data_IF_209465713925
#
_entry.id   IF_209465713925
#
_cell.length_a   1.000
_cell.length_b   1.000
_cell.length_c   1.000
_cell.angle_alpha   90.00
_cell.angle_beta   90.00
_cell.angle_gamma   90.00
#
_symmetry.space_group_name_H-M   'P 1'
#
loop_
_entity.id
_entity.type
_entity.pdbx_description
1 polymer ?
#
# COMPACT_ATOMS: atom_id res chain seq x y z
N UNK A 1 -75.19 -6.60 -35.04
CA UNK A 1 -76.44 -6.99 -34.22
C UNK A 1 -75.95 -7.49 -33.32
N UNK A 2 -76.31 -6.55 -32.01
CA UNK A 2 -76.71 -7.14 -29.99
C UNK A 2 -75.78 -8.28 -29.49
N UNK A 3 -75.37 -8.00 -28.65
CA UNK A 3 -75.68 -7.17 -27.40
C UNK A 3 -74.68 -7.56 -26.48
N UNK A 4 -74.10 -6.43 -25.64
CA UNK A 4 -73.68 -6.48 -24.38
C UNK A 4 -74.62 -7.04 -23.30
N UNK A 5 -73.74 -7.41 -22.35
CA UNK A 5 -72.83 -7.05 -21.51
C UNK A 5 -72.69 -7.65 -20.02
N UNK A 6 -71.72 -8.03 -19.01
CA UNK A 6 -71.63 -6.86 -18.03
C UNK A 6 -70.72 -7.33 -17.56
N UNK A 7 -69.75 -5.95 -17.01
CA UNK A 7 -68.29 -5.83 -15.90
C UNK A 7 -68.00 -6.75 -14.74
N UNK A 8 -67.48 -7.31 -14.16
CA UNK A 8 -66.64 -6.97 -12.90
C UNK A 8 -65.27 -6.69 -12.93
N UNK A 9 -65.54 -5.42 -11.85
CA UNK A 9 -64.28 -5.30 -11.36
C UNK A 9 -63.32 -6.52 -10.60
N UNK A 10 -61.79 -6.08 -10.47
CA UNK A 10 -61.19 -6.82 -9.42
C UNK A 10 -60.06 -5.83 -9.94
N UNK A 11 -60.10 -5.32 -8.88
CA UNK A 11 -58.40 -4.68 -8.72
C UNK A 11 -57.47 -5.29 -7.97
N UNK A 12 -56.53 -5.56 -8.93
CA UNK A 12 -55.36 -6.29 -8.10
C UNK A 12 -54.12 -5.38 -7.96
N UNK A 13 -53.27 -5.18 -7.13
CA UNK A 13 -52.37 -3.89 -6.63
C UNK A 13 -51.59 -3.62 -7.27
N UNK A 14 -50.91 -2.24 -7.06
CA UNK A 14 -49.98 -1.39 -8.03
C UNK A 14 -48.74 -2.03 -6.71
N UNK A 15 -47.95 -3.33 -7.41
CA UNK A 15 -47.12 -3.39 -6.38
C UNK A 15 -46.11 -4.53 -6.88
N UNK A 16 -45.54 -4.86 -7.97
CA UNK A 16 -44.78 -5.45 -8.72
C UNK A 16 -44.02 -4.76 -9.94
N UNK A 17 -43.88 -3.22 -9.92
CA UNK A 17 -43.10 -3.14 -10.89
C UNK A 17 -41.77 -2.39 -10.57
N UNK A 18 -40.90 -2.71 -9.32
CA UNK A 18 -39.94 -1.92 -8.48
C UNK A 18 -39.02 -3.18 -8.81
N UNK A 19 -38.49 -3.80 -9.09
CA UNK A 19 -37.11 -4.90 -8.66
C UNK A 19 -36.50 -5.02 -10.09
N UNK A 20 -36.37 -4.19 -11.08
CA UNK A 20 -36.00 -4.25 -12.08
C UNK A 20 -34.77 -2.77 -12.44
N UNK A 21 -34.59 -2.51 -11.64
CA UNK A 21 -33.47 -1.42 -11.76
C UNK A 21 -32.17 -1.51 -10.74
N UNK A 22 -31.68 -2.74 -10.60
CA UNK A 22 -30.29 -3.16 -9.95
C UNK A 22 -29.41 -3.90 -10.86
N UNK A 23 -28.56 -3.36 -11.09
CA UNK A 23 -27.59 -3.98 -12.35
C UNK A 23 -27.64 -3.61 -13.94
N UNK A 24 -27.54 -2.28 -13.95
CA UNK A 24 -27.55 -1.71 -15.39
C UNK A 24 -25.53 -1.06 -15.35
N UNK A 25 -25.04 -1.77 -16.03
CA UNK A 25 -23.44 -1.68 -15.85
C UNK A 25 -23.12 0.04 -16.53
N UNK A 26 -23.80 0.30 -17.32
CA UNK A 26 -23.60 1.32 -18.12
C UNK A 26 -24.00 2.81 -17.15
N UNK A 27 -25.15 2.52 -16.30
CA UNK A 27 -24.88 3.40 -15.58
C UNK A 27 -24.23 3.42 -13.91
N UNK A 28 -23.58 2.41 -13.96
CA UNK A 28 -22.64 2.00 -12.79
C UNK A 28 -21.29 2.78 -13.17
N UNK A 29 -20.99 2.61 -14.83
CA UNK A 29 -20.13 3.40 -15.13
C UNK A 29 -20.08 4.76 -15.73
N UNK A 30 -21.42 5.38 -15.60
CA UNK A 30 -21.35 6.74 -15.41
C UNK A 30 -21.64 7.46 -14.17
N UNK A 31 -21.74 6.72 -13.13
CA UNK A 31 -21.54 7.15 -11.69
C UNK A 31 -20.23 6.95 -11.54
N UNK A 32 -19.33 6.29 -11.34
CA UNK A 32 -18.23 6.08 -11.70
C UNK A 32 -17.28 6.92 -12.21
N UNK A 33 -17.67 7.02 -13.40
CA UNK A 33 -17.37 8.44 -14.35
C UNK A 33 -17.50 9.96 -13.85
N UNK A 34 -18.53 10.27 -13.30
CA UNK A 34 -19.12 10.76 -12.67
C UNK A 34 -18.72 11.57 -10.97
N UNK A 35 -18.99 9.86 -10.60
CA UNK A 35 -17.99 10.33 -9.02
C UNK A 35 -16.25 10.90 -9.05
N UNK A 36 -15.82 10.76 -10.07
CA UNK A 36 -14.06 10.88 -10.54
C UNK A 36 -14.12 12.15 -10.98
N UNK A 37 -15.52 12.85 -11.83
CA UNK A 37 -14.81 13.71 -12.18
C UNK A 37 -15.65 15.13 -10.82
N UNK A 38 -16.49 14.64 -9.86
CA UNK A 38 -16.76 15.69 -8.96
C UNK A 38 -15.99 15.57 -8.39
N UNK A 39 -14.70 15.12 -7.77
CA UNK A 39 -13.92 15.21 -6.89
C UNK A 39 -12.55 16.27 -6.52
N UNK A 40 -12.68 16.34 -7.90
CA UNK A 40 -11.78 17.53 -8.14
C UNK A 40 -11.66 18.24 -9.21
N UNK A 41 -12.78 19.62 -8.82
CA UNK A 41 -12.78 20.38 -10.27
C UNK A 41 -11.79 21.03 -10.82
N UNK A 42 -10.35 20.74 -10.14
CA UNK A 42 -9.52 21.52 -10.46
C UNK A 42 -8.61 20.30 -11.66
N UNK A 43 -8.37 19.26 -11.06
CA UNK A 43 -8.04 18.49 -11.84
C UNK A 43 -8.87 17.78 -13.35
N UNK A 44 -10.09 17.84 -13.14
CA UNK A 44 -11.08 17.82 -14.07
C UNK A 44 -11.00 18.76 -14.91
N UNK A 45 -11.16 20.22 -14.47
CA UNK A 45 -10.48 21.57 -15.73
C UNK A 45 -9.13 20.91 -15.95
N UNK A 46 -8.42 20.65 -14.92
CA UNK A 46 -7.21 20.55 -16.12
C UNK A 46 -6.79 19.59 -17.06
N UNK A 47 -7.48 18.29 -17.31
CA UNK A 47 -7.38 17.25 -17.90
C UNK A 47 -8.33 17.65 -19.00
N UNK A 48 -9.62 18.17 -18.63
CA UNK A 48 -10.25 19.45 -20.07
C UNK A 48 -9.53 20.20 -20.31
N UNK A 49 -8.98 21.08 -19.79
CA UNK A 49 -8.26 22.26 -20.14
C UNK A 49 -7.09 22.08 -20.92
N UNK A 50 -6.02 21.16 -19.96
CA UNK A 50 -5.09 20.68 -21.31
C UNK A 50 -5.34 19.52 -22.51
N UNK A 51 -6.37 19.24 -22.42
CA UNK A 51 -6.93 18.59 -23.72
C UNK A 51 -7.45 19.59 -24.84
N UNK A 52 -7.92 21.00 -24.04
CA UNK A 52 -8.55 22.29 -24.69
C UNK A 52 -7.56 23.09 -25.12
N UNK A 53 -6.82 23.01 -24.50
CA UNK A 53 -5.46 23.90 -24.48
C UNK A 53 -4.08 23.23 -25.95
N UNK A 54 -4.41 22.37 -26.16
CA UNK A 54 -4.28 22.34 -27.60
C UNK A 54 -4.85 23.13 -28.57
N UNK A 55 -4.25 24.17 -28.69
CA UNK A 55 -4.35 25.46 -29.57
C UNK A 55 -4.51 24.45 -31.22
N UNK A 56 -5.55 24.37 -31.70
CA UNK A 56 -5.48 23.97 -32.66
C UNK A 56 -5.31 25.34 -33.77
N UNK A 57 -4.23 26.01 -33.97
CA UNK A 57 -3.64 27.42 -34.37
C UNK A 57 -2.86 26.98 -35.46
N UNK A 58 -2.92 26.68 -36.79
CA UNK A 58 -2.62 26.86 -38.19
C UNK A 58 -1.02 25.80 -38.21
N UNK A 59 -1.11 24.86 -38.81
CA UNK A 59 0.24 24.32 -38.84
C UNK A 59 1.16 24.42 -38.47
N UNK A 60 1.99 24.08 -37.39
CA UNK A 60 3.39 24.52 -37.21
C UNK A 60 4.16 24.27 -38.00
N UNK A 61 5.17 24.85 -38.56
CA UNK A 61 6.29 24.42 -39.36
C UNK A 61 6.97 23.29 -38.42
N UNK A 62 7.64 21.95 -39.20
CA UNK A 62 8.29 21.02 -38.61
C UNK A 62 9.64 21.76 -37.80
N UNK A 63 9.97 22.95 -37.57
CA UNK A 63 11.20 23.15 -36.70
C UNK A 63 10.03 23.97 -35.77
N UNK A 64 9.07 24.16 -35.43
CA UNK A 64 8.34 25.01 -34.11
C UNK A 64 7.88 23.02 -33.41
N UNK A 65 8.19 22.46 -33.66
CA UNK A 65 7.05 21.42 -32.81
C UNK A 65 8.68 20.99 -32.12
N UNK A 66 9.89 20.83 -32.71
CA UNK A 66 11.02 20.46 -31.68
C UNK A 66 11.63 21.22 -30.57
N UNK A 67 11.15 22.66 -30.37
CA UNK A 67 11.06 23.86 -29.78
C UNK A 67 9.99 23.87 -28.41
N UNK A 68 8.68 23.12 -28.91
CA UNK A 68 8.18 23.15 -27.89
C UNK A 68 7.61 22.54 -26.95
N UNK A 69 7.53 23.41 -25.65
CA UNK A 69 7.86 22.67 -24.87
C UNK A 69 6.30 22.99 -24.30
N UNK A 70 5.52 21.59 -23.36
CA UNK A 70 4.49 21.97 -22.43
C UNK A 70 4.32 22.92 -21.95
N UNK A 71 3.60 24.24 -21.70
CA UNK A 71 3.77 25.22 -21.34
C UNK A 71 3.00 24.59 -19.99
N UNK A 72 3.97 24.80 -18.38
CA UNK A 72 3.70 24.62 -17.39
C UNK A 72 3.16 25.32 -16.89
N UNK A 73 1.96 25.03 -15.90
CA UNK A 73 1.27 26.03 -15.06
C UNK A 73 0.79 24.89 -13.78
N UNK A 74 0.32 25.15 -12.78
CA UNK A 74 0.07 24.40 -11.62
C UNK A 74 -0.78 23.46 -12.15
N UNK A 75 -1.47 23.90 -12.72
CA UNK A 75 -2.43 22.60 -13.29
C UNK A 75 -2.20 21.46 -13.43
N UNK A 76 -0.98 21.59 -14.55
CA UNK A 76 -0.54 20.19 -15.34
C UNK A 76 1.38 20.26 -15.09
N UNK A 77 1.11 20.61 -13.68
CA UNK A 77 2.78 20.70 -13.06
C UNK A 77 3.29 20.30 -11.99
N UNK A 78 1.86 19.53 -11.47
CA UNK A 78 1.39 19.01 -10.06
C UNK A 78 2.89 18.05 -9.47
N UNK A 79 3.25 17.69 -8.56
CA UNK A 79 4.53 17.08 -7.97
C UNK A 79 4.10 15.64 -8.06
N UNK A 80 4.56 14.29 -8.39
CA UNK A 80 4.40 13.23 -8.37
C UNK A 80 4.77 12.55 -7.12
N UNK A 81 3.32 12.07 -6.45
CA UNK A 81 3.19 11.42 -5.19
C UNK A 81 2.93 10.26 -5.19
N UNK A 82 3.41 9.14 -4.57
CA UNK A 82 2.00 7.62 -4.41
C UNK A 82 0.98 8.11 -3.60
N UNK A 83 1.26 9.10 -2.68
CA UNK A 83 0.03 9.60 -1.85
C UNK A 83 -1.30 9.88 -2.83
N UNK A 84 -1.41 9.91 -3.86
CA UNK A 84 -2.49 10.07 -4.88
C UNK A 84 -3.04 8.85 -5.44
N UNK A 85 -2.43 7.76 -5.27
CA UNK A 85 -3.01 6.66 -5.27
C UNK A 85 -4.53 5.97 -3.90
N UNK A 86 -3.84 6.73 -3.06
CA UNK A 86 -4.67 5.98 -1.80
C UNK A 86 -6.21 6.93 -2.40
N UNK A 87 -6.19 8.94 -2.66
CA UNK A 87 -7.00 9.25 -2.83
C UNK A 87 -7.73 8.73 -3.86
N UNK A 88 -7.41 8.50 -4.85
CA UNK A 88 -7.71 8.01 -6.05
C UNK A 88 -8.15 6.82 -5.82
N UNK A 89 -8.08 5.31 -4.91
CA UNK A 89 -8.47 4.25 -4.81
C UNK A 89 -10.13 4.53 -3.40
N UNK A 90 -9.72 5.62 -3.04
CA UNK A 90 -11.48 6.34 -1.91
C UNK A 90 -12.33 6.52 -3.14
N UNK A 91 -11.99 7.11 -4.16
CA UNK A 91 -13.05 7.27 -5.04
C UNK A 91 -13.61 6.37 -6.20
N UNK A 92 -12.15 5.64 -6.94
CA UNK A 92 -12.78 4.83 -7.74
C UNK A 92 -13.48 3.61 -7.37
N UNK A 93 -12.21 3.04 -6.19
CA UNK A 93 -12.87 1.64 -5.31
C UNK A 93 -13.16 1.86 -3.81
N UNK A 94 -14.01 3.00 -3.60
CA UNK A 94 -14.45 3.26 -2.73
C UNK A 94 -15.12 2.26 -1.10
N UNK A 95 -15.81 1.70 -2.03
CA UNK A 95 -16.55 0.68 -1.36
C UNK A 95 -16.22 -0.54 -1.13
N UNK A 96 -14.85 -0.92 -2.37
CA UNK A 96 -14.34 -2.01 -2.28
C UNK A 96 -13.59 -2.50 -0.92
N UNK A 97 -13.53 -3.63 -0.60
CA UNK A 97 -11.94 -3.95 0.73
C UNK A 97 -10.60 -3.17 -0.03
N UNK A 98 -9.88 -2.41 1.30
CA UNK A 98 -8.75 -2.23 1.13
C UNK A 98 -7.90 -2.69 2.22
N UNK A 99 -8.18 -3.36 3.32
CA UNK A 99 -7.57 -4.13 4.12
C UNK A 99 -8.36 -4.93 4.93
N UNK A 100 -7.76 -6.27 5.08
CA UNK A 100 -8.44 -7.06 5.80
C UNK A 100 -7.33 -8.05 7.02
N UNK A 101 -7.90 -7.98 7.64
CA UNK A 101 -6.70 -7.97 9.40
C UNK A 101 -7.79 -8.75 10.66
N UNK A 102 -7.38 -10.11 10.60
CA UNK A 102 -8.37 -10.95 11.76
C UNK A 102 -10.13 -10.80 11.16
N UNK A 103 -10.74 -9.92 11.93
CA UNK A 103 -12.02 -9.70 11.86
C UNK A 103 -12.26 -8.97 11.30
N UNK A 104 -11.70 -7.80 11.27
CA UNK A 104 -11.57 -6.31 10.43
C UNK A 104 -11.91 -6.63 8.53
N UNK A 105 -12.41 -5.95 8.25
CA UNK A 105 -12.84 -5.35 7.02
C UNK A 105 -12.95 -3.58 6.84
N UNK A 106 -11.96 -3.68 6.20
CA UNK A 106 -11.64 -2.10 5.90
C UNK A 106 -11.97 -1.62 4.45
N UNK A 107 -12.69 -0.54 3.73
CA UNK A 107 -12.76 0.22 2.30
C UNK A 107 -11.78 0.87 2.08
N UNK A 108 -11.26 1.22 0.89
CA UNK A 108 -10.74 2.02 1.00
C UNK A 108 -11.30 3.76 1.04
N UNK A 109 -12.62 3.89 1.41
CA UNK A 109 -12.59 4.92 1.30
C UNK A 109 -12.92 5.27 2.82
N UNK A 110 -12.74 3.99 3.98
CA UNK A 110 -12.80 4.26 5.02
C UNK A 110 -10.90 4.29 5.62
N UNK A 111 -10.58 3.59 4.65
CA UNK A 111 -8.69 3.92 4.78
C UNK A 111 -8.01 5.32 4.68
N UNK A 112 -8.71 5.82 3.47
CA UNK A 112 -8.66 7.05 3.04
C UNK A 112 -8.61 8.02 4.19
N UNK A 113 -9.96 8.03 4.72
CA UNK A 113 -10.85 8.70 5.94
C UNK A 113 -9.72 8.73 7.32
N UNK A 114 -9.76 7.63 7.33
CA UNK A 114 -8.21 7.02 8.60
C UNK A 114 -7.49 7.40 8.74
N UNK A 115 -6.18 7.69 7.50
CA UNK A 115 -5.14 8.02 6.71
C UNK A 115 -5.07 9.77 7.42
N UNK A 116 -6.13 10.53 6.77
CA UNK A 116 -6.32 11.56 6.65
C UNK A 116 -6.61 12.41 8.26
N UNK A 117 -7.35 11.66 9.54
CA UNK A 117 -7.22 12.05 10.83
C UNK A 117 -5.88 11.62 11.46
N UNK A 118 -5.13 10.87 10.68
CA UNK A 118 -3.95 10.04 11.54
C UNK A 118 -2.86 10.88 11.02
N UNK A 119 -3.34 11.27 9.78
CA UNK A 119 -2.10 12.86 9.48
C UNK A 119 -2.29 13.95 10.35
N UNK A 120 -3.53 14.57 10.17
CA UNK A 120 -3.99 15.76 11.13
C UNK A 120 -3.54 15.55 12.77
N UNK A 121 -3.39 14.00 13.47
CA UNK A 121 -2.96 14.07 14.20
C UNK A 121 -1.73 14.14 14.44
N UNK A 122 -1.16 13.16 13.57
CA UNK A 122 0.79 13.67 13.65
C UNK A 122 0.70 15.36 13.75
N UNK A 123 0.37 16.02 12.92
CA UNK A 123 0.45 17.17 12.67
C UNK A 123 0.06 18.43 13.50
N UNK A 124 -0.98 17.59 14.33
CA UNK A 124 -1.36 18.29 15.73
C UNK A 124 -0.17 18.24 16.87
N UNK A 125 0.55 17.09 17.09
CA UNK A 125 1.73 17.09 17.70
C UNK A 125 3.00 17.81 17.73
N UNK A 126 2.89 18.43 16.18
CA UNK A 126 4.18 19.81 16.01
C UNK A 126 4.72 19.34 14.91
N UNK A 127 4.28 18.03 14.47
CA UNK A 127 5.60 17.38 13.16
C UNK A 127 5.38 18.62 12.37
N UNK A 128 6.61 18.83 11.47
CA UNK A 128 6.37 19.71 10.41
C UNK A 128 6.93 18.71 9.20
N UNK A 129 6.78 19.09 8.18
CA UNK A 129 7.49 19.18 6.68
C UNK A 129 9.00 18.98 6.99
N UNK A 130 9.40 17.49 6.25
CA UNK A 130 10.81 17.27 6.35
C UNK A 130 11.01 16.30 8.03
N UNK A 131 10.17 16.37 8.93
CA UNK A 131 10.95 15.75 10.42
C UNK A 131 10.60 14.32 10.23
N UNK A 132 11.36 13.16 10.74
CA UNK A 132 10.73 11.99 10.47
C UNK A 132 10.08 11.65 11.38
N UNK A 133 9.05 10.31 10.96
CA UNK A 133 8.65 10.05 12.22
C UNK A 133 8.86 8.25 11.71
N UNK A 134 9.12 7.70 12.54
CA UNK A 134 9.86 6.05 12.95
C UNK A 134 8.61 5.55 13.15
N UNK A 135 8.86 3.86 12.38
CA UNK A 135 7.79 2.92 13.19
C UNK A 135 7.98 1.72 13.39
N UNK A 136 8.18 1.23 14.23
CA UNK A 136 8.20 -0.26 14.68
C UNK A 136 7.20 -1.35 14.88
N UNK A 137 6.90 -2.00 13.67
CA UNK A 137 5.59 -2.81 13.69
C UNK A 137 5.50 -3.73 12.79
N UNK A 138 4.77 -5.36 12.63
CA UNK A 138 4.77 -6.01 12.29
C UNK A 138 3.80 -5.52 10.30
N UNK A 139 3.35 -6.51 9.63
CA UNK A 139 2.75 -6.12 9.10
C UNK A 139 0.85 -6.10 9.12
N UNK A 140 0.64 -5.28 9.99
CA UNK A 140 -0.86 -5.08 10.53
C UNK A 140 -1.21 -3.30 9.67
N UNK A 141 -2.55 -3.30 9.72
CA UNK A 141 -3.00 -2.20 9.09
C UNK A 141 -2.51 -0.70 9.10
N UNK A 142 -2.18 -0.38 10.43
CA UNK A 142 -1.52 0.74 11.04
C UNK A 142 -0.62 0.97 10.33
N UNK A 143 0.79 -0.37 9.91
CA UNK A 143 1.27 -0.08 8.86
C UNK A 143 0.79 0.75 7.62
N UNK A 144 0.27 -0.19 7.01
CA UNK A 144 -0.26 0.23 5.72
C UNK A 144 -1.08 1.83 5.84
N UNK A 145 -1.47 2.13 6.93
CA UNK A 145 -1.96 3.18 7.32
C UNK A 145 -1.09 4.40 6.87
N UNK A 146 0.11 4.34 8.10
CA UNK A 146 1.14 5.22 7.59
C UNK A 146 2.05 5.22 6.85
N UNK A 147 1.88 4.37 6.06
CA UNK A 147 2.71 4.62 4.41
C UNK A 147 2.10 6.13 4.11
N UNK A 148 0.75 6.37 3.97
CA UNK A 148 0.26 7.45 3.40
C UNK A 148 -0.05 8.48 4.46
N UNK A 149 -0.09 7.94 5.74
CA UNK A 149 -0.38 9.17 6.61
C UNK A 149 0.66 10.08 6.94
N UNK A 150 2.18 9.55 7.46
CA UNK A 150 3.31 10.20 8.02
C UNK A 150 3.14 11.18 6.78
N UNK A 151 3.74 10.86 5.41
CA UNK A 151 3.90 11.54 4.06
C UNK A 151 2.36 12.84 4.39
N UNK A 152 1.56 12.20 4.42
CA UNK A 152 0.46 13.44 4.31
C UNK A 152 0.27 14.11 5.52
N UNK A 153 1.28 14.34 6.64
CA UNK A 153 1.76 15.32 7.11
C UNK A 153 2.75 15.76 6.98
N UNK A 154 3.12 15.69 5.85
CA UNK A 154 4.37 16.19 5.16
C UNK A 154 6.11 15.93 6.03
N UNK A 155 5.84 14.98 6.32
CA UNK A 155 6.74 14.06 7.20
C UNK A 155 7.53 12.73 6.42
N UNK A 156 8.18 12.60 7.41
CA UNK A 156 9.21 11.51 6.55
C UNK A 156 9.02 10.12 7.31
N UNK A 157 8.40 8.60 6.12
CA UNK A 157 8.42 7.94 6.93
C UNK A 157 9.97 6.74 6.82
N UNK A 158 10.22 6.62 8.71
CA UNK A 158 11.17 6.12 8.75
C UNK A 158 10.59 4.46 9.30
N UNK A 159 10.84 3.39 8.43
CA UNK A 159 10.53 2.28 8.74
C UNK A 159 11.50 1.49 9.40
N UNK A 160 11.65 0.65 10.90
CA UNK A 160 12.53 0.20 11.43
C UNK A 160 12.31 -1.41 11.38
N UNK A 161 13.26 -2.24 11.08
CA UNK A 161 13.42 -3.47 10.96
C UNK A 161 13.36 -4.34 12.72
N UNK A 162 11.61 -4.49 12.93
CA UNK A 162 11.39 -5.19 14.02
C UNK A 162 12.37 -6.61 14.55
N UNK A 163 13.50 -6.65 14.12
CA UNK A 163 14.54 -8.10 14.29
C UNK A 163 15.75 -7.46 15.17
N UNK A 164 15.38 -6.17 15.32
CA UNK A 164 16.77 -5.48 15.56
C UNK A 164 16.63 -4.88 17.66
N UNK A 165 17.67 -5.09 17.98
CA UNK A 165 17.88 -4.90 19.63
C UNK A 165 17.43 -3.57 19.84
N UNK A 166 17.44 -3.05 21.50
CA UNK A 166 16.90 -1.71 21.62
C UNK A 166 18.29 -0.38 21.15
N UNK A 167 19.46 -1.29 21.47
CA UNK A 167 20.54 -0.49 21.10
C UNK A 167 21.00 -0.03 19.54
N UNK A 168 20.68 -1.31 18.15
CA UNK A 168 20.55 -0.74 17.34
C UNK A 168 19.45 0.29 16.67
N UNK A 169 18.24 0.20 17.48
CA UNK A 169 17.06 0.95 17.25
C UNK A 169 17.55 2.27 17.76
N UNK A 170 18.32 2.27 18.93
CA UNK A 170 18.20 3.81 19.44
C UNK A 170 19.41 4.44 18.51
N UNK A 171 19.90 3.85 17.91
CA UNK A 171 21.23 4.43 16.99
C UNK A 171 20.39 5.05 15.50
N UNK A 172 19.72 4.15 15.43
CA UNK A 172 18.85 4.32 13.91
C UNK A 172 17.96 5.82 14.62
N UNK A 173 17.60 6.00 15.72
CA UNK A 173 16.37 7.00 16.15
C UNK A 173 17.19 8.30 16.43
N UNK A 174 18.47 7.88 16.93
CA UNK A 174 19.10 9.10 17.13
C UNK A 174 19.62 9.54 15.56
N UNK A 175 20.56 8.83 14.76
CA UNK A 175 20.66 9.81 13.35
C UNK A 175 19.49 9.51 12.37
N UNK A 176 18.52 9.37 12.41
CA UNK A 176 17.21 9.95 11.97
C UNK A 176 16.96 11.69 12.16
N UNK A 177 16.83 11.40 13.80
CA UNK A 177 16.69 12.52 14.34
C UNK A 177 15.31 12.36 14.30
N UNK A 178 14.56 11.17 14.64
CA UNK A 178 13.25 10.70 15.01
C UNK A 178 12.41 11.95 16.22
N UNK A 179 11.02 11.97 15.59
CA UNK A 179 10.52 13.39 16.63
C UNK A 179 9.41 12.42 17.24
N UNK A 180 9.04 11.53 16.19
CA UNK A 180 7.69 10.54 16.93
C UNK A 180 8.32 8.88 16.44
N UNK A 181 7.55 8.30 17.09
CA UNK A 181 7.83 6.55 16.61
C UNK A 181 6.79 6.07 17.00
N UNK A 182 5.86 4.88 16.55
CA UNK A 182 4.94 4.13 16.31
C UNK A 182 6.10 3.04 16.86
N UNK A 183 4.98 2.36 17.66
CA UNK A 183 5.57 1.14 18.32
C UNK A 183 4.37 -0.26 18.27
N UNK A 184 4.57 -1.33 17.56
CA UNK A 184 3.43 -2.17 17.77
C UNK A 184 3.23 -2.68 19.72
N UNK A 185 2.33 -2.84 19.89
CA UNK A 185 2.20 -3.20 21.60
C UNK A 185 3.19 -4.01 22.03
N UNK A 186 3.17 -4.94 21.02
CA UNK A 186 4.17 -6.52 21.47
C UNK A 186 5.83 -5.84 21.15
N UNK A 187 5.92 -5.01 20.88
CA UNK A 187 7.56 -4.61 20.62
C UNK A 187 7.90 -3.55 22.25
N UNK A 188 6.78 -2.74 22.77
CA UNK A 188 6.86 -1.71 24.09
C UNK A 188 7.73 -1.50 24.28
N UNK A 189 8.27 -2.51 25.24
CA UNK A 189 9.31 -2.82 26.14
C UNK A 189 10.81 -2.37 25.37
N UNK A 190 11.34 -3.32 24.13
CA UNK A 190 11.91 -2.92 23.54
C UNK A 190 12.41 -1.73 22.89
N UNK A 191 11.30 -0.63 22.48
CA UNK A 191 11.17 0.50 21.81
C UNK A 191 11.57 1.05 23.17
N UNK A 192 10.72 1.13 24.33
CA UNK A 192 10.80 2.36 25.58
C UNK A 192 12.59 2.02 26.02
N UNK A 193 13.07 0.67 25.94
CA UNK A 193 14.13 0.63 26.11
C UNK A 193 15.44 1.41 24.93
N UNK A 194 14.92 1.49 24.08
CA UNK A 194 15.33 2.08 23.23
C UNK A 194 15.74 3.63 22.86
N UNK A 195 14.56 3.86 23.43
CA UNK A 195 14.32 5.37 23.63
C UNK A 195 15.11 6.30 25.01
N UNK A 196 15.02 5.19 25.73
CA UNK A 196 15.63 5.12 27.03
C UNK A 196 17.18 5.59 26.61
N UNK A 197 17.89 4.88 26.07
CA UNK A 197 19.17 4.25 25.56
C UNK A 197 19.88 6.17 24.72
N UNK A 198 18.89 6.90 24.31
CA UNK A 198 18.83 8.38 23.45
C UNK A 198 19.88 9.23 24.68
N UNK A 199 20.71 9.90 23.94
CA UNK A 199 21.67 11.02 25.17
C UNK A 199 20.63 11.96 26.03
N UNK A 200 20.98 12.15 27.09
CA UNK A 200 20.07 13.17 27.46
C UNK A 200 19.93 14.72 26.97
N UNK A 201 20.45 15.26 26.29
CA UNK A 201 20.36 16.09 25.06
C UNK A 201 19.80 16.10 24.74
N UNK A 202 19.46 14.94 23.64
CA UNK A 202 18.26 15.06 22.78
C UNK A 202 17.04 14.73 23.03
N UNK A 203 16.23 15.60 22.23
CA UNK A 203 14.84 15.52 22.22
C UNK A 203 14.70 13.61 21.93
N UNK A 204 13.82 13.62 23.01
CA UNK A 204 13.62 11.79 22.62
C UNK A 204 11.50 11.99 22.45
N UNK A 205 11.56 10.60 20.79
CA UNK A 205 10.84 11.13 20.16
C UNK A 205 9.24 10.30 21.27
N UNK A 206 8.50 11.33 20.66
CA UNK A 206 6.88 10.96 21.56
C UNK A 206 6.59 9.80 21.22
N UNK A 207 6.48 8.46 21.95
CA UNK A 207 5.77 6.87 21.68
C UNK A 207 4.43 6.89 21.49
N UNK A 208 3.64 6.09 20.48
CA UNK A 208 2.56 6.31 20.06
C UNK A 208 2.61 4.54 19.91
N UNK A 209 1.82 3.79 21.04
CA UNK A 209 1.59 2.26 20.72
C UNK A 209 0.54 2.60 20.00
N UNK A 210 1.08 1.12 19.04
CA UNK A 210 -0.13 0.80 17.66
C UNK A 210 -0.67 -0.84 18.91
N UNK A 211 -2.01 -1.04 18.69
CA UNK A 211 -2.41 -2.09 19.61
C UNK A 211 -3.61 -2.35 18.65
N UNK A 212 -3.60 -4.03 19.15
CA UNK A 212 -4.92 -4.49 18.26
C UNK A 212 -5.70 -5.38 19.58
N UNK A 213 -7.15 -5.49 19.37
CA UNK A 213 -7.75 -5.55 20.49
C UNK A 213 -7.57 -6.63 21.24
N UNK A 214 -6.93 -7.79 20.66
CA UNK A 214 -6.56 -8.94 21.38
C UNK A 214 -5.60 -9.34 22.09
N UNK A 215 -4.27 -8.43 21.93
CA UNK A 215 -3.53 -8.51 22.08
C UNK A 215 -2.68 -7.58 23.41
N UNK A 216 -3.25 -6.34 23.61
CA UNK A 216 -2.55 -5.50 24.36
C UNK A 216 -3.43 -5.35 25.68
N UNK A 217 -2.50 -5.42 26.91
CA UNK A 217 -3.18 -5.11 28.61
C UNK A 217 -3.35 -3.14 28.12
N UNK A 218 -3.81 -3.07 29.12
CA UNK A 218 -3.76 -1.90 28.65
C UNK A 218 -2.39 -0.80 29.91
N UNK A 219 -1.78 0.32 28.19
CA UNK A 219 -0.88 0.83 28.69
C UNK A 219 0.05 1.26 29.74
N UNK A 220 0.67 0.73 30.13
CA UNK A 220 1.33 0.77 31.52
C UNK A 220 1.98 1.88 32.32
N UNK A 221 2.19 2.58 30.97
CA UNK A 221 3.32 3.87 31.17
C UNK A 221 2.29 5.28 31.08
N UNK A 222 2.43 6.05 31.73
CA UNK A 222 1.48 7.56 31.66
C UNK A 222 2.33 8.51 30.66
N UNK A 223 2.71 8.28 30.02
CA UNK A 223 3.60 8.82 28.45
C UNK A 223 3.47 8.47 27.18
N UNK A 224 2.73 7.41 27.17
CA UNK A 224 1.79 6.44 25.62
C UNK A 224 0.73 7.57 24.98
N UNK A 225 0.47 8.19 23.75
CA UNK A 225 -0.12 8.08 23.09
C UNK A 225 -0.93 6.60 22.40
N UNK A 226 -2.22 6.39 22.76
CA UNK A 226 -2.53 5.47 21.56
C UNK A 226 -2.85 5.89 20.19
N UNK A 227 -2.88 4.73 19.52
CA UNK A 227 -3.07 4.83 17.65
C UNK A 227 -4.22 5.00 17.80
N UNK A 228 -5.29 4.72 17.79
CA UNK A 228 -6.90 4.32 17.56
C UNK A 228 -7.30 5.66 18.19
N UNK A 229 -6.96 6.48 19.44
CA UNK A 229 -7.63 7.73 19.94
C UNK A 229 -6.41 8.62 18.73
N UNK A 230 -5.57 8.57 18.60
CA UNK A 230 -5.24 9.54 17.42
C UNK A 230 -6.27 9.32 16.07
N UNK A 231 -6.46 8.14 16.33
CA UNK A 231 -7.12 8.01 14.70
C UNK A 231 -8.70 8.38 14.59
N UNK A 232 -9.16 8.34 15.83
CA UNK A 232 -10.37 9.18 16.44
C UNK A 232 -10.59 10.18 16.64
N UNK A 233 -9.75 10.87 16.95
CA UNK A 233 -9.52 12.49 17.21
C UNK A 233 -8.82 13.30 16.05
N UNK A 234 -8.87 12.56 15.02
CA UNK A 234 -8.43 13.33 13.87
C UNK A 234 -9.23 14.22 13.27
N UNK A 235 -8.82 14.85 12.41
CA UNK A 235 -9.69 15.93 11.59
C UNK A 235 -10.02 14.96 10.02
N UNK A 236 -11.60 14.28 9.69
CA UNK A 236 -11.10 13.65 8.42
C UNK A 236 -11.49 14.36 7.14
N UNK A 237 -11.46 16.05 7.23
CA UNK A 237 -11.42 17.02 6.55
C UNK A 237 -10.01 17.61 6.25
N UNK A 238 -9.05 17.13 6.85
CA UNK A 238 -7.90 17.35 6.93
C UNK A 238 -7.65 17.52 5.36
N UNK A 239 -6.83 18.93 5.38
CA UNK A 239 -6.09 18.61 3.82
C UNK A 239 -4.70 18.92 4.23
N UNK A 240 -4.40 17.19 3.58
CA UNK A 240 -3.26 16.81 3.70
C UNK A 240 -1.98 17.30 2.90
N UNK A 241 -0.52 17.36 3.11
CA UNK A 241 0.32 18.46 2.75
C UNK A 241 0.80 17.60 1.60
N UNK A 242 0.52 18.33 0.38
CA UNK A 242 0.88 17.88 -0.82
C UNK A 242 2.49 18.21 -0.87
N UNK A 243 3.96 17.26 -1.52
CA UNK A 243 4.79 17.37 -1.86
C UNK A 243 5.04 19.17 -2.13
N UNK A 244 6.02 19.90 -1.77
CA UNK A 244 6.48 20.75 -2.98
C UNK A 244 7.27 20.49 -3.83
N UNK A 245 7.71 19.14 -3.87
CA UNK A 245 8.69 18.76 -5.13
C UNK A 245 8.53 17.83 -5.47
N UNK A 246 8.55 17.20 -6.21
CA UNK A 246 8.30 15.35 -6.34
C UNK A 246 9.83 15.05 -5.79
N UNK A 247 10.64 15.31 -5.82
CA UNK A 247 12.10 15.65 -4.90
C UNK A 247 12.18 15.27 -3.56
N UNK A 248 11.38 15.73 -2.52
CA UNK A 248 11.00 15.80 -1.76
C UNK A 248 11.02 14.34 -0.91
N UNK A 249 11.70 14.48 0.21
CA UNK A 249 11.84 12.84 0.75
C UNK A 249 10.30 12.44 1.37
N UNK A 250 10.07 11.12 1.09
CA UNK A 250 8.84 10.54 1.38
C UNK A 250 9.26 9.30 2.67
N UNK A 251 10.64 8.43 2.09
CA UNK A 251 10.52 7.84 3.58
C UNK A 251 12.43 7.74 3.78
N UNK A 252 12.54 7.26 5.00
CA UNK A 252 13.90 6.98 5.37
C UNK A 252 13.83 5.19 5.13
N UNK A 253 14.83 4.63 4.93
CA UNK A 253 14.87 3.25 5.37
C UNK A 253 16.67 2.96 5.57
N UNK A 254 17.00 2.00 6.40
CA UNK A 254 18.52 1.97 7.06
C UNK A 254 18.87 0.21 6.20
N UNK A 255 20.05 0.17 5.68
CA UNK A 255 20.40 -0.42 5.59
C UNK A 255 21.82 -1.25 6.58
N UNK A 256 21.76 -2.71 6.65
CA UNK A 256 23.03 -3.34 7.32
C UNK A 256 24.20 -3.57 6.72
N UNK A 257 24.63 -2.36 5.78
CA UNK A 257 26.11 -2.57 5.01
C UNK A 257 27.13 -2.93 5.92
N UNK A 258 27.90 -3.00 5.09
CA UNK A 258 29.43 -3.80 5.59
C UNK A 258 30.29 -2.75 7.01
N UNK A 259 29.84 -2.17 7.10
CA UNK A 259 30.66 -0.97 7.93
C UNK A 259 29.90 -1.15 9.16
N UNK A 260 30.40 -0.58 10.25
CA UNK A 260 29.73 -0.69 11.68
C UNK A 260 28.93 0.53 12.15
N UNK A 261 28.18 1.39 11.48
CA UNK A 261 27.70 2.27 11.10
C UNK A 261 26.41 2.10 9.63
N UNK A 262 25.17 2.46 10.81
CA UNK A 262 24.09 2.04 10.34
C UNK A 262 24.16 3.09 8.61
N UNK A 263 23.66 3.07 7.12
CA UNK A 263 23.53 3.70 6.34
C UNK A 263 21.98 4.63 5.88
N UNK A 264 21.80 5.30 6.10
CA UNK A 264 19.97 5.90 5.39
C UNK A 264 20.28 5.73 4.07
N UNK A 265 19.28 5.08 3.80
CA UNK A 265 18.65 5.54 2.21
C UNK A 265 17.37 6.59 1.92
N UNK A 266 17.50 7.37 1.70
CA UNK A 266 16.25 8.58 1.44
C UNK A 266 15.93 8.42 -0.08
N UNK A 267 14.39 7.77 0.17
CA UNK A 267 13.58 7.82 -1.19
C UNK A 267 13.01 9.05 -1.30
N UNK A 268 12.67 9.55 -2.40
CA UNK A 268 11.99 10.75 -2.74
C UNK A 268 10.58 10.34 -3.18
N UNK A 269 9.33 11.20 -3.24
CA UNK A 269 7.76 10.68 -3.50
C UNK A 269 8.21 10.34 -5.81
N UNK A 270 8.80 11.27 -6.05
CA UNK A 270 9.00 10.30 -7.55
C UNK A 270 9.76 9.30 -8.03
N UNK A 271 10.69 9.21 -6.70
CA UNK A 271 11.22 7.41 -6.83
C UNK A 271 10.41 6.36 -6.66
N UNK A 272 9.68 6.60 -5.51
CA UNK A 272 8.30 5.66 -4.72
C UNK A 272 7.18 5.32 -5.99
N UNK A 273 6.59 7.01 -6.27
CA UNK A 273 5.66 7.00 -7.12
C UNK A 273 6.00 5.92 -8.28
N UNK A 274 7.22 6.18 -9.50
CA UNK A 274 7.74 5.60 -9.90
C UNK A 274 7.99 3.94 -10.19
N UNK A 275 8.38 3.31 -8.83
CA UNK A 275 8.68 2.21 -8.29
C UNK A 275 7.59 1.48 -8.09
N UNK A 276 6.62 2.30 -7.80
CA UNK A 276 4.94 1.41 -7.48
C UNK A 276 4.84 1.32 -8.93
N UNK A 277 4.63 2.07 -10.00
CA UNK A 277 4.17 1.65 -11.01
C UNK A 277 5.14 0.67 -11.54
N UNK A 278 6.15 0.65 -12.46
CA UNK A 278 7.25 -0.03 -12.27
C UNK A 278 6.87 -1.45 -12.11
N UNK A 279 7.05 -1.73 -10.52
CA UNK A 279 6.33 -3.28 -10.12
C UNK A 279 5.46 -3.51 -10.65
N UNK A 280 4.14 -3.00 -10.41
CA UNK A 280 3.18 -3.11 -10.84
C UNK A 280 3.18 -4.34 -12.22
N UNK A 281 3.44 -3.07 -12.92
CA UNK A 281 3.74 -3.51 -14.92
C UNK A 281 4.88 -4.69 -14.94
N UNK A 282 5.83 -4.41 -14.46
CA UNK A 282 6.79 -5.47 -14.59
C UNK A 282 5.89 -7.30 -14.34
N UNK A 283 5.47 -7.14 -12.87
CA UNK A 283 4.95 -8.41 -12.59
C UNK A 283 3.40 -8.60 -13.51
N UNK A 284 3.22 -7.39 -13.89
CA UNK A 284 2.19 -7.65 -14.19
C UNK A 284 0.58 -7.80 -13.29
N UNK A 285 0.67 -7.31 -12.27
CA UNK A 285 -0.25 -7.38 -11.46
C UNK A 285 -1.66 -6.84 -11.90
N UNK A 286 -2.33 -7.53 -11.77
CA UNK A 286 -4.05 -7.19 -12.14
C UNK A 286 -4.57 -6.01 -11.21
N UNK A 287 -5.90 -5.48 -11.75
CA UNK A 287 -6.59 -4.73 -10.99
C UNK A 287 -7.45 -5.56 -9.67
N UNK A 288 -7.52 -4.99 -8.97
CA UNK A 288 -7.84 -5.31 -7.64
C UNK A 288 -7.75 -6.87 -7.06
N UNK A 289 -5.76 -6.69 -7.20
CA UNK A 289 -5.64 -8.53 -6.84
C UNK A 289 -5.84 -8.67 -5.05
N UNK A 290 -5.93 -9.66 -4.71
CA UNK A 290 -5.77 -10.11 -3.15
C UNK A 290 -4.46 -10.17 -2.89
N UNK A 291 -4.07 -9.10 -2.40
CA UNK A 291 -2.30 -9.09 -2.01
C UNK A 291 -2.18 -9.28 -0.28
N UNK A 292 -1.92 -10.96 -0.06
CA UNK A 292 -0.81 -10.81 1.07
C UNK A 292 0.12 -10.38 1.15
N UNK A 293 0.31 -9.58 2.44
CA UNK A 293 1.81 -9.48 3.00
C UNK A 293 2.48 -10.01 3.93
N UNK A 294 3.23 -11.17 3.56
CA UNK A 294 4.04 -12.00 4.01
C UNK A 294 6.06 -11.16 3.65
N UNK A 295 5.83 -10.47 2.96
CA UNK A 295 7.09 -9.70 2.98
C UNK A 295 7.09 -8.53 3.81
N UNK A 296 7.90 -8.12 4.82
CA UNK A 296 7.77 -7.02 5.67
C UNK A 296 7.73 -5.76 5.23
N UNK A 297 6.44 -5.18 5.32
CA UNK A 297 6.22 -3.44 4.98
C UNK A 297 7.88 -2.46 5.57
N UNK A 298 8.03 -2.64 6.43
CA UNK A 298 9.11 -2.54 6.79
C UNK A 298 10.97 -2.65 6.09
N UNK A 299 10.57 -3.50 5.20
CA UNK A 299 11.66 -3.98 4.07
C UNK A 299 11.66 -3.37 2.72
N UNK A 300 12.04 -2.14 2.60
CA UNK A 300 12.16 -0.92 1.21
C UNK A 300 10.65 -1.06 1.16
N UNK A 301 9.77 -0.86 2.22
CA UNK A 301 8.48 -0.19 2.44
C UNK A 301 7.62 -1.29 1.46
N UNK A 302 8.03 -2.74 1.74
CA UNK A 302 7.37 -3.47 0.99
C UNK A 302 7.49 -3.36 -0.52
N UNK A 303 8.67 -3.50 -1.10
CA UNK A 303 8.73 -3.29 -2.30
C UNK A 303 8.22 -2.05 -3.39
N UNK A 304 7.73 -1.19 -2.20
CA UNK A 304 6.74 0.15 -2.58
C UNK A 304 5.31 -0.42 -3.20
N UNK A 305 5.20 -1.81 -3.10
CA UNK A 305 3.75 -2.25 -3.17
C UNK A 305 2.75 -1.75 -1.76
N UNK A 306 3.06 -1.41 -0.92
CA UNK A 306 2.16 -0.46 0.00
C UNK A 306 1.87 0.35 -0.43
N UNK A 307 2.19 1.24 -1.52
CA UNK A 307 1.90 2.01 -2.40
C UNK A 307 0.91 1.84 -3.70
N UNK A 308 1.71 0.66 -4.02
CA UNK A 308 1.33 0.11 -5.67
C UNK A 308 -0.04 -0.54 -5.57
N UNK A 309 -0.71 -1.20 -4.01
CA UNK A 309 -1.92 -2.05 -4.13
C UNK A 309 -3.10 -0.56 -4.01
N UNK A 310 -2.91 -0.14 -3.84
CA UNK A 310 -3.95 1.61 -3.69
C UNK A 310 -3.65 1.90 -5.12
N UNK A 311 -2.71 1.94 -6.17
CA UNK A 311 -3.27 2.13 -7.50
C UNK A 311 -3.78 1.31 -8.60
N UNK A 312 -3.90 0.36 -7.57
CA UNK A 312 -4.68 -1.00 -8.69
C UNK A 312 -5.80 -1.36 -7.96
N UNK A 313 -6.66 -0.90 -6.92
CA UNK A 313 -7.21 -0.74 -6.10
C UNK A 313 -7.48 -2.53 -5.39
N UNK A 314 -6.21 -2.96 -5.13
CA UNK A 314 -5.67 -4.30 -4.29
C UNK A 314 -6.26 -4.53 -2.78
N UNK A 315 -6.62 -5.41 -2.22
CA UNK A 315 -7.11 -5.92 -0.95
C UNK A 315 -5.17 -6.18 0.01
N UNK A 316 -5.38 -5.55 0.77
CA UNK A 316 -4.03 -5.95 1.70
C UNK A 316 -4.68 -6.56 2.46
N UNK A 317 -4.19 -8.10 2.54
CA UNK A 317 -4.53 -9.27 3.53
C UNK A 317 -2.99 -8.84 4.63
N UNK A 318 -3.27 -8.72 6.07
CA UNK A 318 -2.24 -8.12 6.77
C UNK A 318 -2.07 -9.16 7.69
N UNK A 319 -1.28 -9.84 8.31
CA UNK A 319 -0.08 -10.77 8.80
C UNK A 319 0.72 -10.56 10.19
N UNK A 320 0.10 -10.66 11.18
CA UNK A 320 1.36 -10.07 12.31
C UNK A 320 2.69 -11.00 12.22
N UNK A 321 2.25 -11.93 12.84
CA UNK A 321 3.04 -13.20 12.20
C UNK A 321 3.10 -14.44 10.93
N UNK A 322 4.00 -14.32 10.23
CA UNK A 322 4.61 -15.14 8.78
C UNK A 322 4.78 -16.31 8.74
N UNK A 323 3.69 -17.11 9.32
CA UNK A 323 4.03 -18.87 9.79
C UNK A 323 3.41 -19.64 8.68
N UNK A 324 3.55 -20.83 8.29
CA UNK A 324 2.92 -21.55 7.01
C UNK A 324 1.02 -22.00 7.09
N UNK A 325 1.31 -22.26 8.80
CA UNK A 325 -0.55 -22.47 8.65
C UNK A 325 -1.23 -20.96 8.75
N UNK A 326 -0.79 -19.86 9.30
CA UNK A 326 -1.68 -18.41 9.25
C UNK A 326 -1.54 -18.23 7.43
N UNK A 327 -0.26 -18.47 7.00
CA UNK A 327 -0.16 -18.10 5.08
C UNK A 327 -1.11 -19.03 4.42
N UNK A 328 -0.93 -20.60 4.87
CA UNK A 328 -2.51 -20.96 3.91
C UNK A 328 -3.81 -20.93 4.31
N UNK A 329 -3.64 -20.29 5.54
CA UNK A 329 -5.99 -20.53 6.23
C UNK A 329 -5.78 -19.10 5.38
N UNK A 330 -5.04 -17.96 5.25
CA UNK A 330 -5.36 -16.37 4.64
C UNK A 330 -5.73 -16.93 3.22
N UNK A 331 -4.72 -17.69 2.70
CA UNK A 331 -5.04 -17.94 1.09
C UNK A 331 -6.45 -18.90 0.92
N UNK A 332 -6.52 -19.96 1.97
CA UNK A 332 -7.79 -20.38 1.36
C UNK A 332 -9.33 -19.80 2.53
N UNK A 333 -8.78 -18.55 2.86
CA UNK A 333 -10.44 -18.10 3.79
C UNK A 333 -10.37 -16.48 2.75
N UNK A 334 -9.37 -15.97 2.14
CA UNK A 334 -9.60 -14.35 1.61
C UNK A 334 -9.31 -14.84 -0.16
N UNK A 335 -8.90 -16.13 -0.62
CA UNK A 335 -9.08 -16.05 -2.20
C UNK A 335 -7.64 -15.61 -2.35
N UNK A 336 -6.38 -15.49 -1.56
CA UNK A 336 -5.14 -14.84 -2.40
C UNK A 336 -4.56 -15.02 -3.40
N UNK A 337 -4.10 -14.00 -4.24
CA UNK A 337 -4.16 -13.83 -5.76
C UNK A 337 -2.56 -13.82 -5.47
N UNK A 338 -1.96 -13.00 -5.06
CA UNK A 338 -0.61 -12.27 -4.87
C UNK A 338 -0.08 -12.27 -3.41
N UNK A 339 1.68 -12.42 -3.54
CA UNK A 339 2.49 -12.27 -2.46
C UNK A 339 4.03 -11.91 -2.85
N UNK A 340 4.14 -11.44 -1.79
CA UNK A 340 5.84 -11.56 -1.90
C UNK A 340 6.54 -12.06 -0.56
N UNK A 341 7.42 -12.55 -1.27
CA UNK A 341 8.52 -12.93 0.40
C UNK A 341 9.73 -13.63 -0.07
N UNK A 342 11.08 -13.42 0.90
CA UNK A 342 12.03 -13.92 0.75
C UNK A 342 12.45 -15.54 0.75
N UNK A 343 13.47 -15.77 0.04
CA UNK A 343 12.84 -17.81 -0.51
C UNK A 343 13.13 -18.23 0.86
N UNK A 344 13.22 -17.52 2.55
CA UNK A 344 13.05 -18.28 3.59
C UNK A 344 11.43 -18.44 3.80
N UNK A 345 10.48 -17.63 3.11
CA UNK A 345 8.91 -17.77 3.11
C UNK A 345 8.83 -18.96 2.31
N UNK A 346 9.36 -18.84 0.84
CA UNK A 346 9.06 -20.30 0.00
C UNK A 346 9.80 -21.24 1.09
N UNK A 347 10.81 -21.48 1.73
CA UNK A 347 10.89 -22.97 2.37
C UNK A 347 10.17 -23.11 3.63
N UNK A 348 9.91 -22.21 3.98
CA UNK A 348 9.16 -22.66 5.22
C UNK A 348 7.25 -23.06 4.52
N UNK A 349 6.93 -22.33 3.69
CA UNK A 349 5.89 -23.22 2.94
C UNK A 349 5.83 -24.31 2.41
N UNK A 350 7.13 -24.71 1.79
CA UNK A 350 7.21 -26.18 1.09
C UNK A 350 7.29 -26.88 2.11
N UNK A 351 7.89 -26.74 3.24
CA UNK A 351 8.01 -27.88 4.02
C UNK A 351 6.98 -27.76 4.77
N UNK A 352 6.13 -27.26 4.57
CA UNK A 352 4.77 -27.65 5.52
C UNK A 352 4.08 -28.73 5.34
N UNK A 353 3.59 -29.36 6.32
CA UNK A 353 2.89 -31.10 6.11
C UNK A 353 1.78 -30.61 5.04
N UNK A 354 1.57 -30.02 4.16
CA UNK A 354 0.20 -29.22 3.16
C UNK A 354 -0.07 -30.73 2.35
N UNK A 355 -0.97 -31.74 2.58
CA UNK A 355 -0.90 -32.80 1.75
C UNK A 355 -1.69 -32.35 -0.04
N UNK A 356 -2.63 -31.32 0.26
CA UNK A 356 -3.75 -30.68 -1.21
C UNK A 356 -2.49 -29.19 -1.46
N UNK A 357 -2.58 -29.16 -2.66
CA UNK A 357 -2.54 -28.27 -3.70
C UNK A 357 -2.84 -26.86 -2.81
N UNK A 358 -2.91 -25.73 -3.28
CA UNK A 358 -3.58 -24.83 -3.27
C UNK A 358 -4.75 -25.09 -4.49
N UNK A 359 -6.02 -24.11 -4.15
CA UNK A 359 -7.12 -24.26 -4.81
C UNK A 359 -7.31 -23.05 -6.37
N UNK A 360 -6.27 -22.71 -6.37
CA UNK A 360 -6.40 -21.25 -7.34
C UNK A 360 -4.83 -21.22 -7.43
N UNK A 361 -4.32 -20.80 -8.51
CA UNK A 361 -2.71 -20.54 -8.50
C UNK A 361 -2.81 -19.06 -7.84
N UNK A 362 -1.58 -18.87 -7.08
CA UNK A 362 -0.79 -18.18 -6.13
C UNK A 362 0.20 -17.43 -6.67
N UNK A 363 0.36 -16.22 -7.31
CA UNK A 363 1.83 -15.65 -7.86
C UNK A 363 2.24 -15.38 -6.50
N UNK A 364 3.52 -15.27 -6.73
CA UNK A 364 4.71 -15.42 -5.29
C UNK A 364 6.15 -14.53 -6.30
N UNK A 365 6.21 -13.51 -5.73
CA UNK A 365 7.13 -12.60 -5.79
C UNK A 365 8.64 -13.05 -5.17
N UNK A 366 9.39 -13.73 -5.13
CA UNK A 366 10.59 -13.99 -4.55
C UNK A 366 11.98 -13.11 -4.99
N UNK A 367 12.77 -12.37 -3.96
CA UNK A 367 14.10 -11.83 -3.96
C UNK A 367 14.47 -11.69 -2.73
N UNK A 368 15.63 -10.82 -3.00
CA UNK A 368 16.66 -10.92 -1.87
C UNK A 368 17.81 -12.11 -1.38
N UNK A 369 17.74 -13.01 -1.73
CA UNK A 369 18.52 -14.29 -2.17
C UNK A 369 18.28 -14.96 -3.78
N UNK A 370 18.86 -15.67 -4.12
CA UNK A 370 18.48 -17.02 -5.04
C UNK A 370 18.18 -17.96 -3.91
N UNK A 371 17.03 -18.15 -4.93
CA UNK A 371 16.34 -19.60 -4.41
C UNK A 371 16.62 -20.39 -4.54
N UNK A 372 16.90 -21.88 -3.77
CA UNK A 372 17.52 -23.10 -4.08
C UNK A 372 15.99 -24.00 -5.14
N UNK A 373 16.86 -24.77 -6.40
CA UNK A 373 15.86 -25.08 -7.25
C UNK A 373 14.95 -26.26 -6.72
N UNK A 374 15.53 -26.67 -5.75
CA UNK A 374 14.53 -27.86 -5.08
C UNK A 374 13.23 -27.08 -4.31
N UNK A 375 13.51 -26.14 -4.01
CA UNK A 375 12.59 -25.02 -3.56
C UNK A 375 11.53 -24.53 -4.39
N UNK A 376 11.75 -24.00 -5.35
CA UNK A 376 10.59 -23.73 -6.80
C UNK A 376 9.81 -24.68 -6.93
N UNK A 377 10.62 -25.92 -7.07
CA UNK A 377 9.84 -27.43 -7.95
C UNK A 377 8.72 -27.49 -6.92
N UNK A 378 9.00 -27.66 -5.90
CA UNK A 378 8.29 -27.73 -4.52
C UNK A 378 7.01 -26.83 -4.48
N UNK A 379 7.48 -25.53 -4.76
CA UNK A 379 6.34 -24.24 -4.46
C UNK A 379 5.85 -24.62 -5.89
N UNK A 380 5.60 -24.62 -7.28
CA UNK A 380 4.77 -25.41 -7.99
C UNK A 380 4.19 -26.37 -7.79
N UNK A 381 4.39 -27.41 -7.19
CA UNK A 381 4.00 -28.36 -6.88
C UNK A 381 2.60 -28.15 -6.01
N UNK A 382 3.11 -27.21 -5.32
CA UNK A 382 1.76 -26.83 -4.02
C UNK A 382 1.20 -25.96 -5.15
N UNK A 383 1.08 -25.31 -6.31
CA UNK A 383 0.56 -24.17 -6.86
C UNK A 383 0.63 -22.75 -6.95
N UNK A 384 1.93 -22.89 -6.62
CA UNK A 384 2.32 -21.02 -6.87
C UNK A 384 3.15 -21.21 -8.14
N UNK A 385 2.73 -19.48 -8.57
CA UNK A 385 3.03 -19.37 -9.60
C UNK A 385 4.62 -18.33 -9.53
N UNK A 386 5.70 -18.96 -9.48
CA UNK A 386 6.86 -18.06 -8.73
C UNK A 386 7.65 -17.38 -9.77
N UNK A 387 7.53 -15.48 -9.45
CA UNK A 387 8.70 -15.33 -10.00
C UNK A 387 9.50 -14.34 -9.32
N UNK A 388 11.12 -14.30 -9.90
CA UNK A 388 11.87 -13.91 -9.19
C UNK A 388 12.73 -12.61 -9.51
N UNK A 389 12.69 -11.92 -8.84
CA UNK A 389 13.48 -11.10 -8.73
C UNK A 389 14.42 -10.69 -7.67
N UNK A 390 15.26 -9.04 -8.09
CA UNK A 390 16.22 -8.74 -7.46
C UNK A 390 16.31 -7.37 -7.13
N UNK A 391 16.88 -6.58 -6.33
CA UNK A 391 16.83 -5.56 -5.78
C UNK A 391 17.14 -5.30 -4.33
N UNK A 392 17.44 -4.23 -4.32
CA UNK A 392 18.14 -3.44 -2.62
C UNK A 392 17.24 -2.38 -2.23
N UNK A 393 17.61 -1.90 -1.08
CA UNK A 393 16.99 -0.59 -0.30
C UNK A 393 16.88 0.37 -0.89
N UNK A 394 18.46 0.48 -1.42
CA UNK A 394 18.92 1.40 -2.26
C UNK A 394 18.13 1.71 -3.29
N UNK A 395 17.72 0.75 -4.15
CA UNK A 395 16.89 1.09 -5.25
C UNK A 395 15.40 1.24 -5.33
N UNK A 396 14.90 1.23 -3.97
CA UNK A 396 13.58 1.44 -3.65
C UNK A 396 12.56 0.21 -3.49
N UNK A 397 13.67 -1.17 -3.76
CA UNK A 397 12.59 -2.51 -4.25
C UNK A 397 13.39 -3.20 -5.38
N UNK A 398 12.59 -3.64 -5.82
CA UNK A 398 12.97 -4.56 -7.62
C UNK A 398 13.02 -3.61 -8.65
N UNK A 399 13.95 -4.09 -8.99
CA UNK A 399 15.21 -3.03 -10.19
C UNK A 399 15.12 -3.94 -11.59
N UNK A 400 15.35 -5.84 -11.62
CA UNK A 400 15.93 -6.43 -12.11
C UNK A 400 14.45 -7.38 -11.52
N UNK A 401 13.85 -7.97 -12.72
CA UNK A 401 12.79 -9.46 -12.88
C UNK A 401 13.61 -10.62 -13.76
N UNK A 402 13.04 -11.89 -13.41
CA UNK A 402 12.89 -12.99 -14.31
C UNK A 402 12.13 -12.63 -15.46
N UNK A 403 12.08 -12.25 -16.36
CA UNK A 403 11.02 -12.09 -17.49
C UNK A 403 10.99 -13.19 -18.31
N UNK A 404 10.12 -14.09 -17.80
CA UNK A 404 9.97 -15.50 -18.35
C UNK A 404 9.45 -15.44 -19.84
N UNK A 405 10.32 -15.96 -20.43
CA UNK A 405 10.02 -16.70 -22.10
C UNK A 405 9.26 -17.80 -22.11
N UNK A 406 8.58 -17.38 -23.23
CA UNK A 406 7.22 -18.60 -23.36
C UNK A 406 7.96 -19.90 -24.18
N UNK A 407 8.90 -20.06 -24.98
CA UNK A 407 9.81 -21.12 -24.89
C UNK A 407 10.83 -21.96 -23.99
N UNK A 408 10.60 -21.65 -22.47
CA UNK A 408 10.65 -22.17 -21.52
C UNK A 408 9.62 -22.82 -20.90
N UNK A 409 8.70 -22.75 -21.42
CA UNK A 409 7.34 -23.83 -20.91
C UNK A 409 7.47 -25.19 -21.63
N UNK A 410 8.49 -25.55 -22.91
CA UNK A 410 8.95 -26.32 -23.70
C UNK A 410 10.43 -27.33 -23.12
N UNK A 411 10.42 -26.96 -22.04
CA UNK A 411 11.85 -27.10 -20.79
C UNK A 411 11.53 -27.81 -20.14
N UNK A 412 11.98 -29.29 -20.19
CA UNK A 412 11.51 -30.74 -19.43
C UNK A 412 12.14 -30.17 -17.93
N UNK A 413 11.54 -29.58 -17.10
CA UNK A 413 11.33 -29.08 -15.94
C UNK A 413 11.51 -28.03 -15.97
N UNK A 414 10.63 -26.73 -15.26
CA UNK A 414 10.93 -25.34 -15.51
C UNK A 414 11.95 -24.90 -15.32
N UNK A 415 12.60 -25.33 -14.74
CA UNK A 415 14.50 -25.02 -13.37
C UNK A 415 15.29 -25.79 -13.85
N UNK A 416 15.67 -26.29 -14.79
CA UNK A 416 17.21 -26.87 -15.53
C UNK A 416 17.36 -25.57 -16.23
N UNK A 417 17.67 -24.60 -15.79
CA UNK A 417 18.61 -23.71 -16.14
C UNK A 417 19.62 -22.81 -15.33
N UNK A 418 20.69 -24.14 -14.98
CA UNK A 418 21.67 -23.21 -14.52
C UNK A 418 22.80 -22.18 -14.50
#
# INVERSE_FOLDING_TARGET
MKTLSHTQHSSISSSSASSLFHHNPALQLQKQICKIYRTDPALTRTIITASLSYSVSNKPSPAAVTKAQPRRAAANSTPLTPINYLERAAVVYGDCPAILYNDTVRTWAETYRRCLKLASSIASLGIKRGDVVSVVAPNIPAMSELHFSVPMAGAILNTINLRLDANAIANLLQHSGSKLIFADCQSESLVHEAVSLLPPHLHRPTLVLVGDDASCESCSVDCCIDYENMVEGGDEDFKWLRPLSEWDPITLNYTSGTTSSPKGVVHCHRGAFLMSVDSLLDWSVPKQPVYLWTLPMFHANGWSYTWGMAAVGGVNVCLRRVDAPSVFEAIDKYGVTHMCGAPVVLSMLTNHPRTKPLKSAVHIMTAGAPPPAAVLGRAEALGFIVSHGYGLTETGGLVVSCAWKKEWDQLSGRWNIS
#
